data_IF_551382796416
#
_entry.id   IF_551382796416
#
_cell.length_a   1.000
_cell.length_b   1.000
_cell.length_c   1.000
_cell.angle_alpha   90.00
_cell.angle_beta   90.00
_cell.angle_gamma   90.00
#
_symmetry.space_group_name_H-M   'P 1'
#
loop_
_entity.id
_entity.type
_entity.pdbx_description
1 polymer ?
#
# COMPACT_ATOMS: atom_id res chain seq x y z
N UNK A 1 -2.81 21.25 -8.81
CA UNK A 1 -2.96 20.10 -8.75
C UNK A 1 -3.52 19.02 -7.60
N UNK A 2 -2.48 19.24 -6.46
CA UNK A 2 -2.73 18.27 -5.11
C UNK A 2 -3.63 18.95 -4.21
N UNK A 3 -4.16 20.32 -4.56
CA UNK A 3 -5.10 21.04 -3.36
C UNK A 3 -6.57 21.03 -4.11
N UNK A 4 -6.96 20.77 -5.74
CA UNK A 4 -7.71 20.52 -6.11
C UNK A 4 -8.15 19.43 -5.52
N UNK A 5 -7.19 17.87 -5.49
CA UNK A 5 -7.02 16.76 -5.36
C UNK A 5 -8.01 17.09 -3.91
N UNK A 6 -6.83 17.11 -2.74
CA UNK A 6 -7.71 17.75 -1.60
C UNK A 6 -8.74 18.04 -1.37
N UNK A 7 -9.25 19.62 -2.04
CA UNK A 7 -10.78 20.16 -1.84
C UNK A 7 -11.61 18.72 -2.25
N UNK A 8 -11.07 18.34 -3.42
CA UNK A 8 -12.17 16.98 -3.80
C UNK A 8 -12.50 15.62 -2.63
N UNK A 9 -11.56 15.22 -2.18
CA UNK A 9 -11.30 14.47 -0.80
C UNK A 9 -12.31 14.74 -0.14
N UNK A 10 -12.32 16.29 0.66
CA UNK A 10 -13.43 16.56 1.74
C UNK A 10 -14.80 16.74 0.73
N UNK A 11 -14.95 16.78 -0.07
CA UNK A 11 -16.41 16.88 -0.71
C UNK A 11 -16.59 15.37 -0.55
N UNK A 12 -16.03 14.70 -1.06
CA UNK A 12 -16.34 13.17 -0.76
C UNK A 12 -16.64 12.10 0.44
N UNK A 13 -15.39 12.60 1.05
CA UNK A 13 -15.63 11.53 2.69
C UNK A 13 -16.03 12.47 3.95
N UNK A 14 -16.37 11.82 4.59
CA UNK A 14 -16.62 12.63 5.48
C UNK A 14 -15.52 12.94 6.52
N UNK A 15 -15.30 14.13 7.51
CA UNK A 15 -14.33 14.77 8.06
C UNK A 15 -13.43 13.68 8.88
N UNK A 16 -13.75 12.63 9.69
CA UNK A 16 -13.54 11.69 10.28
C UNK A 16 -12.47 10.99 9.35
N UNK A 17 -13.19 10.78 8.23
CA UNK A 17 -11.94 10.03 7.50
C UNK A 17 -10.96 10.70 6.40
N UNK A 18 -11.46 12.15 6.23
CA UNK A 18 -10.64 12.85 4.89
C UNK A 18 -9.37 13.01 5.42
N UNK A 19 -8.71 13.13 6.72
CA UNK A 19 -7.17 12.67 6.85
C UNK A 19 -6.56 11.73 6.37
N UNK A 20 -7.19 10.38 7.24
CA UNK A 20 -6.76 8.95 6.38
C UNK A 20 -6.78 9.41 5.05
N UNK A 21 -7.46 9.61 4.03
CA UNK A 21 -8.07 9.07 2.78
C UNK A 21 -7.31 10.19 2.51
N UNK A 22 -6.27 11.34 2.18
CA UNK A 22 -5.77 12.01 1.79
C UNK A 22 -4.37 11.34 2.08
N UNK A 23 -4.00 10.78 2.97
CA UNK A 23 -2.85 10.48 3.31
C UNK A 23 -2.54 9.18 2.25
N UNK A 24 -3.36 8.56 2.29
CA UNK A 24 -3.45 7.63 1.79
C UNK A 24 -3.73 7.31 0.08
N UNK A 25 -3.97 8.31 -0.62
CA UNK A 25 -5.05 8.22 -1.76
C UNK A 25 -3.56 9.52 -2.54
N UNK A 26 -3.22 10.62 -1.69
CA UNK A 26 -2.41 11.34 -2.19
C UNK A 26 -1.14 11.66 -1.28
N UNK A 27 -0.76 11.08 -0.50
CA UNK A 27 0.28 11.07 0.51
C UNK A 27 0.04 12.35 1.18
N UNK A 28 -0.85 12.99 1.54
CA UNK A 28 -1.03 14.21 2.39
C UNK A 28 -1.09 14.13 3.76
N UNK A 29 -0.36 14.00 4.46
CA UNK A 29 -0.26 13.73 6.52
C UNK A 29 -0.60 14.43 7.08
N UNK A 30 -0.56 15.93 6.82
CA UNK A 30 -0.46 17.00 7.60
C UNK A 30 -1.82 17.15 8.27
N UNK A 31 -3.18 16.65 7.92
CA UNK A 31 -4.73 16.61 8.19
C UNK A 31 -4.72 15.73 9.24
N UNK A 32 -4.07 14.70 9.12
CA UNK A 32 -4.08 13.68 9.70
C UNK A 32 -4.60 13.54 11.81
N UNK A 33 -5.21 13.49 12.38
CA UNK A 33 -5.98 13.78 13.20
C UNK A 33 -4.77 13.24 14.66
N UNK A 34 -4.09 13.69 15.88
CA UNK A 34 -3.39 13.33 16.06
C UNK A 34 -4.11 11.96 17.23
N UNK A 35 -5.19 11.86 17.93
CA UNK A 35 -5.70 10.59 18.06
C UNK A 35 -5.75 9.58 17.41
N UNK A 36 -5.86 9.79 16.09
CA UNK A 36 -6.36 8.81 15.28
C UNK A 36 -4.59 8.43 15.09
N UNK A 37 -3.71 8.83 14.78
CA UNK A 37 -2.39 8.76 14.79
C UNK A 37 -1.74 7.93 15.53
N UNK A 38 -2.19 8.68 17.33
CA UNK A 38 -1.49 7.73 18.22
C UNK A 38 -1.95 6.33 18.38
N UNK A 39 -3.14 5.64 18.16
CA UNK A 39 -4.21 4.74 18.22
C UNK A 39 -3.77 4.17 16.90
N UNK A 40 -3.10 4.40 15.98
CA UNK A 40 -2.32 3.30 14.69
C UNK A 40 -1.16 3.34 14.85
N UNK A 41 -0.05 4.04 15.89
CA UNK A 41 1.16 3.86 16.87
C UNK A 41 1.09 3.10 17.75
N UNK A 42 0.38 2.85 18.79
CA UNK A 42 -0.08 1.81 19.42
C UNK A 42 0.03 0.41 18.96
N UNK A 43 -0.73 0.35 17.61
CA UNK A 43 -0.85 -1.00 17.13
C UNK A 43 0.43 -1.35 15.96
N UNK A 44 0.98 -0.10 15.91
CA UNK A 44 2.40 -0.51 14.54
C UNK A 44 1.78 -0.37 13.35
N UNK A 45 0.59 0.31 12.95
CA UNK A 45 -0.34 0.31 11.97
C UNK A 45 -0.13 1.96 10.87
N UNK A 46 1.28 2.37 11.68
CA UNK A 46 1.75 3.87 10.96
C UNK A 46 2.32 4.07 9.32
N UNK A 47 2.43 2.95 9.19
CA UNK A 47 2.65 2.44 7.55
C UNK A 47 1.65 2.59 6.76
N UNK A 48 0.07 2.20 7.39
CA UNK A 48 -0.67 2.71 6.39
C UNK A 48 -1.33 3.79 6.33
N UNK A 49 -0.57 5.09 6.91
CA UNK A 49 -0.61 6.36 6.90
C UNK A 49 0.47 6.51 5.73
N UNK A 50 0.87 6.14 5.15
CA UNK A 50 1.75 6.09 4.14
C UNK A 50 1.46 5.31 3.11
N UNK A 51 1.80 6.18 1.81
CA UNK A 51 1.53 5.23 0.71
C UNK A 51 2.50 4.58 0.51
N UNK A 52 2.27 3.10 0.49
CA UNK A 52 3.13 1.84 0.61
C UNK A 52 3.07 1.38 -0.62
N UNK A 53 4.59 0.17 -1.14
CA UNK A 53 4.45 -0.72 -1.95
C UNK A 53 3.28 -1.38 -2.56
N UNK A 54 2.59 -1.85 -1.70
CA UNK A 54 1.05 -2.45 -1.88
C UNK A 54 0.32 -1.49 -2.11
N UNK A 55 -0.20 -0.09 -2.05
CA UNK A 55 -1.05 0.44 -2.24
C UNK A 55 -0.47 1.11 -4.01
N UNK A 56 0.26 0.97 -4.26
CA UNK A 56 1.36 0.93 -5.28
C UNK A 56 0.84 0.12 -6.74
N UNK A 57 0.91 -1.20 -5.72
CA UNK A 57 0.90 -2.61 -6.48
C UNK A 57 -0.57 -2.77 -6.65
N UNK A 58 -1.69 -2.10 -5.41
CA UNK A 58 -2.89 -2.18 -5.92
C UNK A 58 -3.27 -0.71 -7.13
N UNK A 59 -3.06 0.38 -6.63
CA UNK A 59 -3.56 1.76 -7.64
C UNK A 59 -3.56 0.40 -9.24
N UNK A 60 -1.67 0.39 -9.76
CA UNK A 60 -1.66 -0.50 -10.89
C UNK A 60 -2.03 -1.24 -11.42
N UNK A 61 -2.83 -2.32 -10.32
CA UNK A 61 -2.95 -3.41 -10.28
C UNK A 61 -4.76 -2.85 -11.07
N UNK A 62 -5.03 -1.85 -10.37
CA UNK A 62 -7.02 -1.47 -10.11
C UNK A 62 -6.97 -0.82 -12.12
N UNK A 63 -5.92 0.15 -12.69
CA UNK A 63 -5.55 0.29 -13.40
C UNK A 63 -5.87 -0.34 -14.96
N UNK A 64 -4.38 -1.24 -14.65
CA UNK A 64 -4.60 -2.40 -15.59
C UNK A 64 -6.00 -3.33 -15.69
N UNK A 65 -6.44 -3.59 -14.81
CA UNK A 65 -7.95 -4.23 -14.86
C UNK A 65 -9.15 -3.39 -15.52
N UNK A 66 -9.04 -2.28 -15.29
CA UNK A 66 -10.02 -1.24 -15.88
C UNK A 66 -9.72 -1.62 -17.54
N UNK A 67 -8.29 -0.99 -17.66
CA UNK A 67 -8.01 -0.93 -19.13
C UNK A 67 -8.54 -2.29 -20.02
N UNK A 68 -8.11 -2.96 -19.44
CA UNK A 68 -8.12 -4.77 -19.99
C UNK A 68 -9.98 -4.80 -19.94
N UNK A 69 -10.43 -4.53 -19.19
CA UNK A 69 -11.87 -4.18 -19.06
C UNK A 69 -12.52 -3.76 -20.32
N UNK A 70 -11.99 -2.46 -20.30
CA UNK A 70 -12.45 -1.39 -21.71
C UNK A 70 -11.61 -2.05 -23.25
N UNK A 71 -11.04 -3.58 -23.50
CA UNK A 71 -10.77 -3.88 -24.15
C UNK A 71 -8.85 -3.43 -25.23
N UNK A 72 -8.42 -2.96 -24.20
CA UNK A 72 -7.51 -2.53 -24.65
C UNK A 72 -6.45 -3.75 -24.97
N UNK A 73 -5.54 -3.22 -26.21
CA UNK A 73 -4.21 -4.71 -26.24
C UNK A 73 -3.29 -4.83 -24.98
N UNK A 74 -2.93 -5.87 -25.00
CA UNK A 74 -1.80 -6.03 -24.05
C UNK A 74 -0.72 -5.19 -23.85
N UNK A 75 0.14 -4.61 -24.87
CA UNK A 75 0.61 -3.75 -24.74
C UNK A 75 0.60 -2.52 -24.73
N UNK A 76 -0.46 -2.15 -25.17
CA UNK A 76 -1.26 -0.58 -24.94
C UNK A 76 -1.72 -0.32 -22.79
N UNK A 77 -2.22 -1.13 -22.37
CA UNK A 77 -2.48 -1.25 -21.11
C UNK A 77 -1.35 -1.59 -20.23
N UNK A 78 -0.20 -2.12 -20.57
CA UNK A 78 1.15 -2.44 -19.79
C UNK A 78 1.52 -1.31 -19.90
N UNK A 79 1.89 -0.33 -21.41
CA UNK A 79 2.58 0.78 -21.91
C UNK A 79 2.02 1.74 -20.59
N UNK A 80 0.42 1.95 -21.01
CA UNK A 80 -0.21 3.18 -20.07
C UNK A 80 0.15 2.91 -18.48
N UNK A 81 0.63 1.25 -17.95
CA UNK A 81 0.88 1.27 -16.83
C UNK A 81 2.09 1.84 -16.06
N UNK A 82 3.04 1.57 -17.29
CA UNK A 82 4.58 2.16 -17.07
C UNK A 82 4.33 3.90 -16.88
N UNK A 83 3.86 4.24 -18.26
CA UNK A 83 3.82 5.84 -18.28
C UNK A 83 2.85 6.37 -16.38
N UNK A 84 1.74 5.54 -16.17
CA UNK A 84 1.01 6.32 -15.25
C UNK A 84 1.90 6.19 -13.88
N UNK A 85 2.50 5.08 -13.60
CA UNK A 85 3.49 5.49 -12.80
C UNK A 85 4.50 6.40 -11.96
N UNK A 86 5.03 7.47 -12.76
CA UNK A 86 6.16 8.50 -12.70
C UNK A 86 4.58 9.53 -12.11
N UNK A 87 3.89 9.53 -13.20
CA UNK A 87 2.54 10.35 -13.01
C UNK A 87 2.20 10.38 -11.13
N UNK A 88 2.38 9.08 -10.78
CA UNK A 88 1.21 8.56 -9.84
C UNK A 88 2.43 9.03 -8.55
N UNK A 89 3.83 8.63 -8.52
CA UNK A 89 4.89 9.21 -8.20
C UNK A 89 4.93 10.99 -7.70
N UNK A 90 4.77 11.59 -8.89
CA UNK A 90 4.87 12.95 -8.65
C UNK A 90 3.65 13.65 -8.11
N UNK A 91 2.37 13.10 -8.00
CA UNK A 91 0.43 13.29 -7.28
C UNK A 91 1.14 13.02 -5.99
N UNK A 92 1.98 11.81 -5.80
CA UNK A 92 1.93 11.40 -3.65
C UNK A 92 2.69 12.12 -3.46
N UNK A 93 3.76 13.13 -4.31
CA UNK A 93 4.54 13.99 -3.85
C UNK A 93 6.23 13.54 -3.40
N UNK A 94 6.04 11.98 -4.24
CA UNK A 94 7.38 11.28 -4.31
C UNK A 94 7.88 10.90 -3.60
N UNK A 95 7.19 10.48 -2.70
CA UNK A 95 7.46 10.23 -1.12
C UNK A 95 8.57 8.51 -1.37
N UNK A 96 9.77 8.61 -0.82
CA UNK A 96 10.40 7.42 -1.02
C UNK A 96 9.83 5.77 -0.91
N UNK A 97 9.09 5.50 -0.23
CA UNK A 97 8.23 4.85 -0.59
C UNK A 97 7.59 4.38 -1.93
N UNK A 98 7.12 5.73 -2.20
CA UNK A 98 5.97 5.42 -3.36
C UNK A 98 7.02 5.48 -4.58
N UNK A 99 8.34 6.20 -4.69
CA UNK A 99 9.19 5.55 -5.83
C UNK A 99 9.90 4.39 -5.98
N UNK A 100 10.31 3.78 -4.91
CA UNK A 100 10.86 2.71 -4.76
C UNK A 100 9.62 1.60 -5.26
N UNK A 101 8.71 1.68 -4.88
CA UNK A 101 7.43 0.98 -5.19
C UNK A 101 7.17 0.97 -6.84
N UNK A 102 7.31 2.56 -7.17
CA UNK A 102 6.91 2.77 -8.62
C UNK A 102 8.33 2.17 -9.74
N UNK A 103 9.03 2.10 -9.51
CA UNK A 103 10.06 1.84 -10.11
C UNK A 103 10.87 0.38 -10.29
N UNK A 104 10.25 -0.36 -8.77
CA UNK A 104 10.15 -1.87 -9.11
C UNK A 104 8.80 -2.15 -10.24
N UNK A 105 7.64 -1.65 -10.19
CA UNK A 105 6.67 -1.44 -10.72
C UNK A 105 6.82 -1.04 -12.52
N UNK A 106 7.59 -0.38 -12.77
CA UNK A 106 7.68 0.04 -14.51
C UNK A 106 9.29 -1.06 -14.31
N UNK A 107 10.05 -1.70 -13.71
CA UNK A 107 10.95 -2.38 -14.33
C UNK A 107 9.64 -4.15 -14.70
N UNK A 108 9.35 -4.27 -13.20
CA UNK A 108 8.12 -5.14 -13.64
C UNK A 108 7.31 -5.30 -14.32
N UNK A 109 6.76 -4.06 -15.39
CA UNK A 109 5.64 -4.08 -16.13
C UNK A 109 6.29 -4.40 -17.74
N UNK A 110 7.39 -3.81 -17.79
CA UNK A 110 8.36 -3.78 -18.73
C UNK A 110 8.73 -5.20 -19.06
N UNK A 111 9.38 -5.85 -17.72
CA UNK A 111 9.70 -7.16 -18.47
C UNK A 111 8.32 -8.12 -18.74
N UNK A 112 7.25 -7.98 -17.98
CA UNK A 112 6.27 -8.57 -18.85
C UNK A 112 5.79 -8.43 -19.71
N UNK A 113 6.20 -6.93 -20.40
CA UNK A 113 5.72 -6.75 -21.72
C UNK A 113 6.32 -7.31 -22.86
N UNK A 114 8.09 -6.86 -22.47
CA UNK A 114 8.58 -8.14 -23.24
C UNK A 114 8.76 -9.59 -23.08
N UNK A 115 8.23 -9.96 -22.24
CA UNK A 115 8.13 -11.61 -22.33
C UNK A 115 9.07 -12.45 -21.49
N UNK A 116 9.86 -11.10 -21.06
CA UNK A 116 11.32 -11.27 -20.44
C UNK A 116 10.57 -12.05 -18.95
N UNK A 117 11.24 -13.63 -19.05
CA UNK A 117 11.05 -14.28 -17.91
C UNK A 117 12.11 -13.35 -16.98
N UNK A 118 11.56 -12.57 -16.29
CA UNK A 118 12.61 -11.62 -15.07
C UNK A 118 12.44 -12.60 -13.78
N UNK A 119 13.60 -13.12 -13.65
CA UNK A 119 13.87 -13.33 -11.95
C UNK A 119 13.26 -12.17 -11.12
N UNK A 120 12.28 -12.54 -10.15
CA UNK A 120 11.67 -11.19 -9.14
C UNK A 120 13.07 -10.31 -8.27
N UNK A 121 13.72 -11.61 -8.08
CA UNK A 121 15.12 -11.16 -7.01
C UNK A 121 15.85 -10.10 -8.03
N UNK A 122 16.45 -11.18 -9.00
CA UNK A 122 17.49 -9.69 -9.88
C UNK A 122 16.65 -8.23 -10.42
N UNK A 123 14.90 -8.35 -10.63
CA UNK A 123 14.45 -7.20 -10.56
C UNK A 123 14.94 -6.37 -9.36
N UNK A 124 14.52 -6.62 -8.15
CA UNK A 124 14.60 -5.71 -6.95
C UNK A 124 15.76 -5.38 -6.64
N UNK A 125 17.30 -6.59 -7.01
CA UNK A 125 18.66 -6.13 -7.03
C UNK A 125 18.84 -5.00 -7.62
N UNK A 126 18.41 -4.91 -9.14
CA UNK A 126 18.46 -3.99 -10.00
C UNK A 126 17.80 -2.50 -9.81
N UNK A 127 16.99 -2.69 -9.07
CA UNK A 127 16.34 -1.38 -8.39
C UNK A 127 17.01 -1.45 -7.31
N UNK A 128 17.32 -1.98 -6.21
CA UNK A 128 18.06 -1.00 -5.10
C UNK A 128 19.35 -0.47 -5.72
N UNK A 129 20.10 -1.50 -6.54
CA UNK A 129 21.59 -0.93 -7.36
C UNK A 129 21.28 0.54 -7.70
N UNK A 130 20.75 0.52 -9.35
CA UNK A 130 20.32 1.99 -9.25
C UNK A 130 20.46 3.05 -8.09
N UNK A 131 19.15 2.63 -6.88
CA UNK A 131 19.05 3.53 -6.20
C UNK A 131 20.50 4.08 -5.33
N UNK A 132 20.84 3.11 -5.24
CA UNK A 132 22.21 3.19 -4.40
C UNK A 132 22.82 3.90 -5.14
N UNK A 133 23.47 3.91 -6.26
CA UNK A 133 24.46 4.52 -7.32
C UNK A 133 23.95 6.13 -6.91
N UNK A 134 22.85 5.92 -7.31
CA UNK A 134 22.15 7.50 -7.30
C UNK A 134 22.42 7.80 -5.80
N UNK A 135 21.80 7.54 -4.80
CA UNK A 135 22.03 7.78 -2.94
C UNK A 135 22.24 7.24 -2.46
N UNK A 136 24.08 6.58 -2.04
CA UNK A 136 24.35 5.85 -1.57
C UNK A 136 23.99 5.86 0.23
N UNK A 137 23.45 7.02 0.53
CA UNK A 137 22.47 7.24 1.60
C UNK A 137 21.39 6.53 2.30
N UNK A 138 20.95 6.02 0.87
CA UNK A 138 19.67 5.12 1.14
C UNK A 138 19.85 3.91 1.91
N UNK A 139 21.31 3.44 1.76
CA UNK A 139 21.77 2.42 2.72
C UNK A 139 21.15 2.41 4.23
N UNK A 140 21.34 3.45 4.82
CA UNK A 140 21.14 3.84 6.01
C UNK A 140 19.76 4.40 5.89
N UNK A 141 18.54 4.78 5.35
CA UNK A 141 17.44 5.06 5.75
C UNK A 141 16.48 3.95 5.53
N UNK A 142 15.93 3.77 6.93
CA UNK A 142 14.73 2.93 7.56
C UNK A 142 13.85 2.03 6.75
N UNK A 143 13.42 3.02 5.86
CA UNK A 143 12.62 2.63 4.61
C UNK A 143 13.09 2.01 3.86
N UNK A 144 14.00 2.35 3.50
CA UNK A 144 14.91 1.74 2.11
C UNK A 144 14.80 -0.22 2.74
N UNK A 145 15.43 0.12 4.06
CA UNK A 145 15.88 -1.23 4.20
C UNK A 145 14.91 -2.24 4.84
N UNK A 146 13.56 -1.20 4.88
CA UNK A 146 12.55 -2.09 5.54
C UNK A 146 12.05 -2.37 3.82
N UNK A 147 11.93 -1.54 2.89
CA UNK A 147 10.86 -2.01 1.69
C UNK A 147 11.71 -3.26 1.34
N UNK A 148 12.98 -3.02 0.76
CA UNK A 148 14.01 -4.26 0.26
C UNK A 148 13.75 -5.19 0.68
N UNK A 149 14.31 -5.19 2.17
CA UNK A 149 14.52 -6.54 2.86
C UNK A 149 12.63 -7.47 3.09
N UNK A 150 11.73 -6.66 3.07
CA UNK A 150 10.41 -7.23 3.06
C UNK A 150 10.41 -7.56 1.61
N UNK A 151 10.61 -7.42 0.57
CA UNK A 151 10.12 -7.41 -0.97
C UNK A 151 11.26 -8.59 -1.24
N UNK A 152 12.26 -8.54 -0.34
CA UNK A 152 12.76 -10.22 -1.11
C UNK A 152 12.48 -10.75 -0.04
N UNK A 153 11.76 -10.76 1.13
CA UNK A 153 11.24 -11.65 1.92
C UNK A 153 10.26 -12.31 1.50
N UNK A 154 9.30 -11.66 0.86
CA UNK A 154 8.18 -12.05 0.27
C UNK A 154 8.31 -13.00 -0.78
N UNK A 155 9.40 -12.86 -1.76
CA UNK A 155 9.32 -13.41 -3.10
C UNK A 155 10.25 -15.04 -2.20
N UNK A 156 11.06 -14.70 -1.92
CA UNK A 156 11.52 -16.03 -1.02
C UNK A 156 11.34 -16.77 -0.11
N UNK A 157 10.33 -16.40 0.35
CA UNK A 157 9.63 -17.28 1.67
C UNK A 157 8.08 -17.50 1.56
N UNK A 158 7.47 -16.57 0.91
CA UNK A 158 6.38 -16.62 0.60
C UNK A 158 5.86 -18.08 0.34
N UNK A 159 6.18 -18.50 -1.02
CA UNK A 159 6.47 -19.89 -2.15
C UNK A 159 6.21 -21.17 -0.89
N UNK A 160 7.39 -21.11 0.25
CA UNK A 160 7.55 -21.74 1.06
C UNK A 160 6.44 -21.87 2.22
N UNK A 161 6.03 -20.74 3.07
CA UNK A 161 5.83 -20.43 4.12
C UNK A 161 3.86 -21.23 3.51
N UNK A 162 3.40 -20.47 2.42
CA UNK A 162 2.52 -20.76 1.99
C UNK A 162 2.26 -22.78 1.87
N UNK A 163 3.11 -23.29 1.40
CA UNK A 163 3.03 -24.77 1.49
C UNK A 163 2.84 -25.46 2.57
N UNK A 164 3.29 -24.96 3.55
CA UNK A 164 3.34 -25.11 4.96
C UNK A 164 2.06 -24.93 5.51
N UNK A 165 1.13 -24.20 5.52
CA UNK A 165 -0.44 -23.69 5.88
C UNK A 165 -1.26 -24.96 5.15
N UNK A 166 -1.77 -25.31 6.08
CA UNK A 166 -3.03 -26.86 6.02
C UNK A 166 -4.21 -25.68 5.78
N UNK A 167 -4.41 -24.71 4.82
CA UNK A 167 -5.28 -24.08 4.42
C UNK A 167 -6.21 -24.33 2.74
N UNK A 168 -7.07 -24.69 2.45
CA UNK A 168 -7.25 -25.44 0.92
C UNK A 168 -7.93 -23.86 0.39
N UNK A 169 -8.05 -22.93 0.89
CA UNK A 169 -8.61 -21.70 -0.41
C UNK A 169 -6.98 -21.05 -0.65
N UNK A 170 -6.64 -21.04 -1.27
CA UNK A 170 -5.03 -20.55 -2.10
C UNK A 170 -4.94 -18.90 -1.86
N UNK A 171 -6.27 -18.05 -2.36
CA UNK A 171 -6.14 -16.66 -1.82
C UNK A 171 -5.81 -16.48 -0.75
N UNK A 172 -6.70 -17.01 0.65
CA UNK A 172 -6.23 -17.13 1.96
C UNK A 172 -5.03 -17.36 2.34
N UNK A 173 -4.64 -18.51 2.07
CA UNK A 173 -3.50 -19.10 2.06
C UNK A 173 -2.33 -18.06 2.03
N UNK A 174 -2.28 -17.67 0.81
CA UNK A 174 -1.29 -16.21 0.42
C UNK A 174 -1.34 -15.45 1.24
N UNK A 175 -2.82 -14.80 1.65
CA UNK A 175 -2.82 -13.35 2.03
C UNK A 175 -1.98 -13.75 3.54
N UNK A 176 -2.63 -15.24 4.40
CA UNK A 176 -1.42 -15.02 5.48
C UNK A 176 -0.05 -15.54 5.43
N UNK A 177 0.36 -16.22 4.53
CA UNK A 177 1.77 -16.26 4.46
C UNK A 177 2.03 -15.30 4.31
N UNK A 178 1.77 -14.09 3.02
CA UNK A 178 2.27 -12.77 3.01
C UNK A 178 2.60 -12.10 4.26
N UNK A 179 1.51 -11.87 5.07
CA UNK A 179 1.28 -11.22 6.44
C UNK A 179 2.26 -11.73 7.28
N UNK A 180 2.58 -12.76 7.41
CA UNK A 180 3.10 -13.56 7.77
C UNK A 180 4.94 -13.03 7.96
N UNK A 181 5.03 -13.33 7.08
CA UNK A 181 6.02 -13.21 6.00
C UNK A 181 6.66 -11.85 6.65
N UNK A 182 5.96 -11.37 6.03
CA UNK A 182 6.31 -9.69 6.19
C UNK A 182 6.53 -8.91 7.19
N UNK A 183 5.58 -9.60 8.63
CA UNK A 183 5.99 -9.24 9.96
C UNK A 183 6.91 -9.76 10.19
N UNK A 184 7.38 -11.16 9.97
CA UNK A 184 8.15 -11.73 10.48
C UNK A 184 10.10 -11.29 10.05
N UNK A 185 9.95 -10.74 8.75
CA UNK A 185 10.91 -10.49 7.62
C UNK A 185 11.06 -8.87 8.74
N UNK A 186 10.01 -8.23 9.18
CA UNK A 186 10.30 -6.68 9.16
C UNK A 186 10.73 -6.52 10.80
N UNK A 187 10.07 -7.79 12.01
CA UNK A 187 10.42 -7.63 12.88
C UNK A 187 12.12 -7.17 13.70
N UNK A 188 13.38 -7.65 13.03
CA UNK A 188 14.42 -7.51 13.58
C UNK A 188 14.61 -5.70 13.21
N UNK A 189 14.33 -5.59 12.46
CA UNK A 189 14.72 -4.12 11.86
C UNK A 189 13.74 -3.32 12.85
N UNK A 190 11.98 -3.29 13.13
CA UNK A 190 11.20 -2.54 13.67
C UNK A 190 12.26 -2.38 15.17
N UNK A 191 11.97 -3.74 15.38
CA UNK A 191 12.59 -3.75 17.11
C UNK A 191 13.63 -2.78 17.71
N UNK A 192 15.22 -3.10 16.38
CA UNK A 192 16.05 -2.49 16.37
C UNK A 192 15.73 -0.59 16.62
N UNK A 193 15.37 -0.27 15.16
CA UNK A 193 14.80 0.64 15.15
C UNK A 193 13.86 1.95 16.19
N UNK A 194 13.20 1.06 16.37
CA UNK A 194 11.69 1.96 17.01
C UNK A 194 11.52 1.58 18.30
N UNK A 195 12.23 0.51 18.78
CA UNK A 195 11.93 0.00 20.63
C UNK A 195 10.87 -0.45 20.53
N UNK A 196 9.96 -0.68 20.08
CA UNK A 196 7.86 -0.56 20.21
C UNK A 196 7.97 -2.34 19.35
N UNK A 197 6.99 -3.10 20.91
CA UNK A 197 6.81 -4.36 20.26
C UNK A 197 5.52 -4.32 21.13
N UNK A 198 4.49 -4.87 20.22
CA UNK A 198 3.20 -5.42 20.85
C UNK A 198 3.20 -6.72 19.58
N UNK A 199 2.42 -7.63 20.80
CA UNK A 199 1.85 -9.27 20.10
C UNK A 199 0.43 -8.70 19.65
N UNK A 200 -0.05 -7.50 19.53
CA UNK A 200 -1.50 -7.09 19.33
C UNK A 200 -1.16 -6.64 17.93
N UNK A 201 0.10 -5.65 16.88
CA UNK A 201 0.35 -5.87 16.20
C UNK A 201 0.57 -6.59 14.89
N UNK A 202 0.54 -8.07 15.22
CA UNK A 202 0.82 -8.63 14.43
C UNK A 202 -0.82 -9.20 14.05
N UNK A 203 -1.89 -9.54 15.04
CA UNK A 203 -3.39 -9.34 14.64
C UNK A 203 -3.70 -8.26 13.71
N UNK A 204 -3.52 -6.98 14.48
CA UNK A 204 -3.72 -5.83 13.80
C UNK A 204 -3.71 -5.88 12.38
N UNK A 205 -2.20 -5.70 12.19
CA UNK A 205 -1.82 -5.79 11.02
C UNK A 205 -2.73 -7.31 9.92
N UNK A 206 -2.72 -8.05 10.73
CA UNK A 206 -3.22 -9.14 9.72
C UNK A 206 -4.79 -8.92 9.45
N UNK A 207 -5.45 -8.43 10.38
CA UNK A 207 -7.23 -7.66 10.01
C UNK A 207 -7.33 -6.70 9.52
N UNK A 208 -6.51 -5.19 9.76
CA UNK A 208 -6.73 -4.25 8.92
C UNK A 208 -5.88 -3.85 7.85
N UNK A 209 -4.35 -4.38 7.81
CA UNK A 209 -4.04 -4.17 5.94
C UNK A 209 -4.79 -4.29 5.23
N UNK A 210 -5.48 -5.83 4.98
CA UNK A 210 -6.34 -6.47 4.04
C UNK A 210 -7.36 -5.46 4.12
N UNK A 211 -8.11 -4.78 4.97
CA UNK A 211 -9.03 -3.89 5.09
C UNK A 211 -9.02 -2.54 4.35
N UNK A 212 -8.16 -1.75 4.63
CA UNK A 212 -7.17 -0.45 3.91
C UNK A 212 -7.00 -0.87 2.68
N UNK A 213 -5.89 -1.88 2.41
CA UNK A 213 -5.51 -1.73 1.15
C UNK A 213 -6.33 -2.36 -0.04
N UNK A 214 -7.36 -3.51 0.26
CA UNK A 214 -8.11 -4.09 -0.60
C UNK A 214 -9.39 -3.65 -0.57
N UNK A 215 -10.16 -2.81 0.43
CA UNK A 215 -11.70 -2.41 0.57
C UNK A 215 -11.25 -0.68 0.19
N UNK A 216 -10.87 0.08 1.26
CA UNK A 216 -10.77 1.27 1.67
C UNK A 216 -9.80 1.98 0.42
N UNK A 217 -8.77 1.88 0.21
CA UNK A 217 -8.24 2.65 -0.67
C UNK A 217 -8.69 1.91 -2.43
N UNK A 218 -8.74 1.17 -2.70
CA UNK A 218 -9.17 0.58 -4.01
C UNK A 218 -10.89 1.74 -4.12
N UNK A 219 -11.49 1.26 -3.28
CA UNK A 219 -13.00 2.11 -3.12
C UNK A 219 -12.45 3.90 -3.13
N UNK A 220 -11.80 4.26 -2.46
CA UNK A 220 -11.01 6.08 -1.92
C UNK A 220 -10.90 6.09 -3.55
N UNK A 221 -9.54 5.48 -4.47
CA UNK A 221 -9.52 5.59 -5.29
C UNK A 221 -10.83 5.50 -6.67
N UNK A 222 -11.64 4.80 -6.78
CA UNK A 222 -12.79 5.00 -7.24
C UNK A 222 -13.93 6.04 -7.18
N UNK A 223 -13.67 6.20 -6.16
CA UNK A 223 -14.55 7.46 -5.23
C UNK A 223 -13.84 8.90 -5.88
N UNK A 224 -12.67 9.38 -5.53
CA UNK A 224 -12.15 9.70 -6.41
C UNK A 224 -11.77 10.23 -7.49
N UNK A 225 -12.10 8.85 -8.38
CA UNK A 225 -11.77 8.87 -10.02
C UNK A 225 -13.34 9.45 -10.47
N UNK A 226 -14.28 8.72 -10.06
CA UNK A 226 -15.75 9.17 -9.76
C UNK A 226 -15.96 10.87 -9.97
N UNK A 227 -15.39 11.21 -8.55
CA UNK A 227 -15.80 12.54 -7.94
C UNK A 227 -15.36 13.36 -8.82
N UNK A 228 -14.18 13.58 -10.02
CA UNK A 228 -13.53 14.17 -10.39
C UNK A 228 -14.18 14.54 -11.52
N UNK A 229 -14.91 13.54 -12.36
CA UNK A 229 -16.46 13.49 -13.07
C UNK A 229 -17.35 13.91 -12.72
N UNK A 230 -17.93 13.39 -11.82
CA UNK A 230 -18.79 13.94 -11.30
C UNK A 230 -19.14 13.38 -9.75
N UNK A 231 -19.57 14.80 -8.78
CA UNK A 231 -19.47 13.97 -7.20
C UNK A 231 -20.21 13.44 -6.57
N UNK A 232 -21.74 13.03 -7.03
CA UNK A 232 -22.62 12.34 -6.01
C UNK A 232 -22.54 10.90 -6.71
N UNK A 233 -21.86 11.11 -7.91
CA UNK A 233 -21.27 9.13 -7.90
C UNK A 233 -20.11 8.67 -7.12
N UNK A 234 -19.13 9.96 -7.14
CA UNK A 234 -17.78 9.70 -6.35
C UNK A 234 -18.56 9.36 -5.13
N UNK A 235 -19.41 10.04 -4.44
CA UNK A 235 -19.87 10.15 -3.22
C UNK A 235 -20.70 8.23 -2.97
N UNK A 236 -20.96 8.24 -3.93
CA UNK A 236 -21.67 6.44 -3.90
C UNK A 236 -20.51 5.53 -3.52
N UNK A 237 -19.86 5.71 -4.41
CA UNK A 237 -18.18 5.45 -4.05
C UNK A 237 -17.56 4.92 -3.09
N UNK A 238 -17.79 6.14 -2.23
CA UNK A 238 -17.05 7.04 -1.00
C UNK A 238 -17.54 5.93 -0.26
N UNK A 239 -19.08 5.72 0.21
CA UNK A 239 -19.61 4.94 1.30
C UNK A 239 -19.16 3.41 1.50
N UNK A 240 -18.08 2.53 0.37
CA UNK A 240 -17.79 1.27 0.64
C UNK A 240 -16.57 2.25 0.79
N UNK A 241 -15.78 2.78 0.68
CA UNK A 241 -14.14 3.17 1.39
C UNK A 241 -14.66 3.52 3.00
N UNK A 242 -15.87 4.10 3.37
CA UNK A 242 -16.46 4.65 4.76
C UNK A 242 -16.72 3.36 5.54
N UNK A 243 -17.55 2.73 4.62
CA UNK A 243 -17.80 1.22 5.41
C UNK A 243 -16.24 0.42 6.06
N UNK A 244 -15.36 0.36 5.07
CA UNK A 244 -14.21 -0.43 5.14
C UNK A 244 -13.37 0.42 6.45
N UNK A 245 -13.12 1.90 6.28
CA UNK A 245 -12.83 2.91 7.57
C UNK A 245 -13.56 2.37 8.74
N UNK A 246 -14.52 2.39 8.74
CA UNK A 246 -15.47 2.58 9.59
C UNK A 246 -15.09 1.12 11.03
N UNK A 247 -15.46 -0.28 9.82
CA UNK A 247 -14.99 -1.40 10.43
C UNK A 247 -13.12 -1.31 11.00
N UNK A 248 -12.64 -0.69 10.10
CA UNK A 248 -11.35 -0.46 10.95
C UNK A 248 -11.19 0.45 11.98
N UNK A 249 -11.87 1.52 11.82
CA UNK A 249 -11.59 2.39 13.41
C UNK A 249 -12.42 1.49 14.70
N UNK A 250 -13.25 0.70 14.23
CA UNK A 250 -13.92 0.13 15.48
C UNK A 250 -13.00 -1.13 15.65
N UNK A 251 -12.68 -1.82 14.92
CA UNK A 251 -11.64 -2.97 15.23
C UNK A 251 -10.23 -1.91 16.11
N UNK A 252 -9.67 -0.95 15.46
CA UNK A 252 -8.43 -0.40 16.51
C UNK A 252 -8.95 -0.09 17.86
N UNK A 253 -10.01 0.76 17.64
CA UNK A 253 -10.64 1.02 19.10
C UNK A 253 -10.68 -0.13 19.88
N UNK A 254 -11.34 -1.33 19.41
CA UNK A 254 -11.66 -2.34 20.34
C UNK A 254 -10.23 -3.16 20.87
N UNK A 255 -9.40 -3.07 19.63
CA UNK A 255 -7.95 -3.75 20.29
C UNK A 255 -7.37 -2.52 21.09
N UNK A 256 -7.33 -1.63 21.35
CA UNK A 256 -6.49 -0.39 21.79
C UNK A 256 -7.09 -0.74 23.56
N UNK A 257 -8.39 -0.61 23.40
CA UNK A 257 -8.99 -1.01 24.77
C UNK A 257 -8.39 -2.21 25.58
N UNK A 258 -8.56 -3.04 24.94
CA UNK A 258 -7.93 -4.32 25.54
C UNK A 258 -6.76 -4.68 25.57
N UNK A 259 -6.01 -4.41 24.89
CA UNK A 259 -4.25 -4.15 25.21
C UNK A 259 -3.40 -2.99 25.79
N UNK A 260 -4.43 -2.20 26.46
CA UNK A 260 -3.81 -1.33 27.40
C UNK A 260 -3.92 -1.67 29.16
N UNK A 261 -3.17 -2.42 29.45
CA UNK A 261 -2.88 -3.11 30.83
C UNK A 261 -1.49 -3.63 30.95
#
# INVERSE_FOLDING_TARGET
MRDFLKNRINELFRPEYTGLMKAMLIGWKEEIDLEQYGQFSDLGLTHIMAISGLHVGVFIGSLLWVLKRLGWSRELYLLTGILFLPLYMLLTGAAPSTVRAGIMGMVGLHAVRKGIRSDALHAVALVAWIMLVWEPEYLLDIGFQLSFLVTIGLIVLVPRVSTLLPIPAVSLRNTIAMTFVAQAVSFPVTIYYFNQFSLLSWLANALLVPVFSMISFPAGLAALAAGIIWIPLGKIAAVVAEIGNWLAFKTIAFLTMTGGG
#
